data_IF_806318898955
#
_entry.id   IF_806318898955
#
_cell.length_a   1.000
_cell.length_b   1.000
_cell.length_c   1.000
_cell.angle_alpha   90.00
_cell.angle_beta   90.00
_cell.angle_gamma   90.00
#
_symmetry.space_group_name_H-M   'P 1'
#
loop_
_entity.id
_entity.type
_entity.pdbx_description
1 polymer ?
#
# COMPACT_ATOMS: atom_id res chain seq x y z
N UNK A 1 1.78 29.19 1.82
CA UNK A 1 1.66 28.12 2.36
C UNK A 1 2.79 28.30 3.83
N UNK A 2 2.68 27.71 5.08
CA UNK A 2 3.51 27.86 6.43
C UNK A 2 4.72 27.33 6.30
N UNK A 3 5.46 27.90 6.80
CA UNK A 3 7.08 27.63 6.47
C UNK A 3 6.79 25.96 7.42
N UNK A 4 7.00 24.82 6.75
CA UNK A 4 6.99 23.68 7.36
C UNK A 4 8.55 23.57 8.03
N UNK A 5 8.40 22.62 8.87
CA UNK A 5 9.55 21.99 9.82
C UNK A 5 10.92 21.36 8.74
N UNK A 6 12.07 21.86 8.80
CA UNK A 6 13.18 21.88 8.17
C UNK A 6 13.23 20.13 8.21
N UNK A 7 12.92 19.50 8.97
CA UNK A 7 13.32 18.25 9.12
C UNK A 7 12.00 17.36 8.72
N UNK A 8 11.15 17.60 8.18
CA UNK A 8 10.06 17.55 6.92
C UNK A 8 10.77 17.02 5.24
N UNK A 9 11.49 17.84 5.22
CA UNK A 9 12.45 17.35 4.12
C UNK A 9 13.25 16.55 4.30
N UNK A 10 13.76 16.19 4.78
CA UNK A 10 14.38 15.18 5.17
C UNK A 10 13.81 14.07 5.30
N UNK A 11 12.64 13.82 6.25
CA UNK A 11 12.19 12.22 6.35
C UNK A 11 11.32 12.20 4.96
N UNK A 12 10.71 13.57 3.87
CA UNK A 12 10.41 12.79 3.14
C UNK A 12 11.66 12.40 2.22
N UNK A 13 12.36 12.70 1.85
CA UNK A 13 13.46 12.23 0.84
C UNK A 13 13.70 11.13 1.32
N UNK A 14 14.28 10.61 2.73
CA UNK A 14 14.17 9.18 2.99
C UNK A 14 13.34 8.50 3.33
N UNK A 15 11.63 8.44 3.53
CA UNK A 15 10.81 7.89 2.85
C UNK A 15 10.41 7.50 1.44
N UNK A 16 11.05 8.62 0.68
CA UNK A 16 10.41 8.41 -0.75
C UNK A 16 11.64 7.22 -1.65
N UNK A 17 12.92 7.43 -1.20
CA UNK A 17 14.09 6.35 -1.69
C UNK A 17 13.78 5.18 -1.05
N UNK A 18 12.97 5.19 0.39
CA UNK A 18 12.88 3.33 1.05
C UNK A 18 11.49 3.33 0.14
N UNK A 19 10.68 4.19 -0.13
CA UNK A 19 9.51 3.38 -0.85
C UNK A 19 10.06 3.10 -2.79
N UNK A 20 10.61 4.20 -2.72
CA UNK A 20 11.12 3.34 -4.63
C UNK A 20 11.73 1.73 -4.14
N UNK A 21 12.27 1.81 -3.19
CA UNK A 21 12.93 0.94 -3.22
C UNK A 21 11.66 -0.39 -2.96
N UNK A 22 11.17 -0.25 -2.17
CA UNK A 22 10.03 -1.20 -2.04
C UNK A 22 8.97 -1.58 -3.10
N UNK A 23 8.39 -0.26 -3.76
CA UNK A 23 7.63 -0.46 -4.77
C UNK A 23 8.13 -1.20 -6.27
N UNK A 24 9.68 -0.36 -6.37
CA UNK A 24 10.70 -1.45 -7.53
C UNK A 24 10.37 -2.65 -6.89
N UNK A 25 11.25 -3.41 -5.93
CA UNK A 25 11.52 -4.39 -5.59
C UNK A 25 9.90 -5.45 -6.08
N UNK A 26 8.83 -5.03 -5.52
CA UNK A 26 6.97 -5.14 -5.59
C UNK A 26 7.28 -5.61 -6.70
N UNK A 27 7.35 -4.71 -7.93
CA UNK A 27 6.76 -4.75 -8.79
C UNK A 27 7.43 -5.95 -9.92
N UNK A 28 8.65 -6.35 -9.49
CA UNK A 28 9.30 -7.25 -9.85
C UNK A 28 9.16 -8.60 -9.38
N UNK A 29 8.71 -8.90 -8.34
CA UNK A 29 8.17 -10.10 -7.40
C UNK A 29 7.90 -10.93 -8.13
N UNK A 30 6.42 -10.56 -8.51
CA UNK A 30 5.57 -11.99 -8.51
C UNK A 30 6.18 -11.97 -10.86
N UNK A 31 6.53 -11.74 -11.04
CA UNK A 31 7.04 -11.69 -12.51
C UNK A 31 8.47 -12.12 -12.33
N UNK A 32 9.15 -12.06 -11.61
CA UNK A 32 10.65 -13.27 -11.51
C UNK A 32 10.02 -14.29 -10.72
N UNK A 33 9.30 -14.82 -10.23
CA UNK A 33 8.44 -15.80 -9.44
C UNK A 33 8.07 -16.85 -10.44
N UNK A 34 7.29 -16.11 -11.61
CA UNK A 34 6.57 -17.22 -12.52
C UNK A 34 7.44 -17.10 -13.99
N UNK A 35 8.14 -16.08 -14.06
CA UNK A 35 8.96 -16.72 -15.32
C UNK A 35 10.32 -17.27 -15.43
N UNK A 36 10.33 -18.12 -16.10
CA UNK A 36 10.82 -19.76 -16.32
C UNK A 36 12.32 -18.95 -16.08
N UNK A 37 12.95 -20.84 -15.93
CA UNK A 37 14.08 -20.36 -15.11
C UNK A 37 15.01 -20.54 -16.63
N UNK A 38 15.04 -20.62 -17.86
CA UNK A 38 15.28 -19.83 -18.87
C UNK A 38 15.65 -18.97 -19.21
N UNK A 39 14.65 -18.06 -18.72
CA UNK A 39 14.78 -16.47 -18.89
C UNK A 39 15.06 -16.01 -17.72
N UNK A 40 15.60 -16.47 -16.97
CA UNK A 40 16.13 -15.65 -15.57
C UNK A 40 15.17 -16.08 -14.28
N UNK A 41 14.38 -16.44 -14.35
CA UNK A 41 13.14 -16.60 -13.25
C UNK A 41 13.27 -17.47 -12.45
N UNK A 42 11.94 -18.11 -11.38
CA UNK A 42 11.77 -19.04 -10.86
C UNK A 42 11.64 -20.15 -11.47
N UNK A 43 10.57 -19.98 -12.40
CA UNK A 43 9.79 -20.94 -12.90
C UNK A 43 8.72 -21.75 -12.14
N UNK A 44 7.60 -20.79 -10.97
CA UNK A 44 7.03 -21.04 -10.14
C UNK A 44 5.42 -21.20 -10.36
N UNK A 45 4.56 -22.13 -10.02
CA UNK A 45 3.38 -21.41 -10.81
C UNK A 45 2.59 -20.14 -9.96
N UNK A 46 1.67 -19.69 -10.75
CA UNK A 46 0.76 -18.80 -9.87
C UNK A 46 0.69 -18.63 -8.93
N UNK A 47 0.00 -19.83 -8.34
CA UNK A 47 -0.04 -20.34 -7.42
C UNK A 47 0.78 -20.24 -6.17
N UNK A 48 1.50 -20.90 -6.39
CA UNK A 48 2.61 -20.99 -5.34
C UNK A 48 3.50 -19.36 -5.48
N UNK A 49 3.63 -18.68 -6.27
CA UNK A 49 3.74 -17.40 -6.62
C UNK A 49 2.75 -15.81 -5.49
N UNK A 50 1.34 -16.41 -6.13
CA UNK A 50 0.87 -15.45 -4.74
C UNK A 50 0.59 -16.07 -3.79
N UNK A 51 0.78 -16.77 -3.18
CA UNK A 51 0.32 -17.55 -1.62
C UNK A 51 2.24 -16.96 -1.25
N UNK A 52 3.30 -16.80 -1.35
CA UNK A 52 4.56 -15.98 -0.91
C UNK A 52 4.58 -14.74 -1.33
N UNK A 53 3.94 -14.08 -2.24
CA UNK A 53 3.38 -12.54 -2.52
C UNK A 53 2.50 -11.88 -1.53
N UNK A 54 1.23 -13.04 -0.96
CA UNK A 54 0.40 -12.38 -0.06
C UNK A 54 1.60 -12.90 1.06
N UNK A 55 2.09 -13.28 1.58
CA UNK A 55 2.79 -13.95 3.10
C UNK A 55 3.64 -12.68 2.74
N UNK A 56 5.00 -12.11 2.00
CA UNK A 56 5.71 -10.84 1.71
C UNK A 56 4.81 -9.91 2.41
N UNK A 57 4.00 -9.37 1.48
CA UNK A 57 2.54 -8.16 1.59
C UNK A 57 2.23 -8.00 2.87
N UNK A 58 1.78 -8.98 3.29
CA UNK A 58 1.14 -8.88 4.89
C UNK A 58 2.12 -8.89 5.92
N UNK A 59 3.18 -9.83 5.92
CA UNK A 59 3.80 -9.65 6.70
C UNK A 59 4.49 -8.21 6.82
N UNK A 60 5.07 -7.30 5.97
CA UNK A 60 5.26 -5.89 5.73
C UNK A 60 4.66 -5.30 6.46
N UNK A 61 2.76 -5.32 6.84
CA UNK A 61 1.80 -4.35 7.70
C UNK A 61 2.02 -4.83 9.08
N UNK A 62 2.39 -6.36 9.62
CA UNK A 62 2.16 -6.32 10.64
C UNK A 62 3.56 -6.45 11.21
N UNK A 63 4.64 -6.57 10.84
CA UNK A 63 5.52 -6.55 11.45
C UNK A 63 6.23 -5.12 12.30
N UNK A 64 5.34 -3.68 11.57
CA UNK A 64 5.61 -2.61 11.59
C UNK A 64 5.41 -2.50 13.54
N UNK A 65 4.24 -3.19 13.87
CA UNK A 65 3.82 -2.95 15.11
C UNK A 65 4.54 -3.78 15.85
N UNK A 66 5.50 -4.25 15.43
CA UNK A 66 6.58 -5.10 16.27
C UNK A 66 7.90 -4.18 16.63
N UNK A 67 8.18 -3.77 15.42
CA UNK A 67 9.38 -2.92 15.40
C UNK A 67 9.14 -1.33 15.99
N UNK A 68 7.94 -1.14 16.34
CA UNK A 68 7.91 0.57 16.64
C UNK A 68 7.93 -0.08 18.61
N UNK A 69 7.25 -0.71 18.52
CA UNK A 69 7.64 -1.56 20.02
C UNK A 69 8.85 -1.26 20.77
N UNK A 70 9.56 -2.33 19.74
CA UNK A 70 11.45 -2.57 20.03
C UNK A 70 11.84 -1.13 20.20
N UNK A 71 11.20 -0.38 19.00
CA UNK A 71 12.14 1.26 19.55
C UNK A 71 11.91 1.83 20.66
N UNK A 72 10.62 2.11 21.05
CA UNK A 72 9.81 2.62 22.12
C UNK A 72 10.98 1.88 22.99
N UNK A 73 10.84 0.70 23.05
CA UNK A 73 11.53 0.04 24.92
C UNK A 73 12.71 -0.17 24.48
N UNK A 74 13.74 -0.37 23.49
CA UNK A 74 14.99 -0.90 23.57
C UNK A 74 16.00 0.15 22.98
N UNK A 75 15.47 0.20 21.83
CA UNK A 75 16.99 1.32 20.75
C UNK A 75 16.76 2.55 20.46
N UNK A 76 15.45 3.10 20.86
CA UNK A 76 14.99 4.13 19.93
C UNK A 76 14.93 4.22 18.63
N UNK A 77 14.01 5.26 18.23
CA UNK A 77 13.49 5.72 16.69
C UNK A 77 14.84 5.81 15.72
N UNK A 78 15.66 6.41 16.20
CA UNK A 78 16.87 6.40 15.02
C UNK A 78 17.63 5.77 15.44
N UNK A 79 17.89 4.17 15.50
CA UNK A 79 18.92 3.25 15.49
C UNK A 79 18.13 2.44 15.15
N UNK A 80 16.78 2.17 15.46
CA UNK A 80 15.66 1.21 14.75
C UNK A 80 15.69 1.45 13.57
N UNK A 81 15.62 2.73 12.48
CA UNK A 81 15.06 3.57 11.16
C UNK A 81 16.50 2.80 10.93
N UNK A 82 18.08 3.04 11.33
CA UNK A 82 18.91 3.00 10.84
C UNK A 82 19.39 1.30 10.93
N UNK A 83 18.82 0.43 11.47
CA UNK A 83 18.87 -0.75 11.39
C UNK A 83 18.28 -1.42 10.36
N UNK A 84 17.16 -1.15 10.47
CA UNK A 84 15.97 -1.64 9.39
C UNK A 84 16.56 -1.01 8.05
N UNK A 85 16.93 -0.26 7.40
CA UNK A 85 17.61 0.53 6.26
C UNK A 85 18.51 -0.49 5.73
N UNK A 86 19.60 -0.71 7.05
CA UNK A 86 20.53 -1.75 6.57
C UNK A 86 20.02 -2.59 5.87
N UNK A 87 19.14 -3.56 6.85
CA UNK A 87 18.26 -4.80 6.66
C UNK A 87 17.61 -4.86 5.66
N UNK A 88 16.81 -3.74 5.04
CA UNK A 88 16.20 -3.47 3.66
C UNK A 88 17.23 -3.54 2.29
N UNK A 89 18.33 -2.89 2.66
CA UNK A 89 19.31 -2.57 1.18
C UNK A 89 19.94 -4.02 1.21
N UNK A 90 20.08 -5.00 2.49
CA UNK A 90 20.88 -5.72 2.67
C UNK A 90 20.02 -7.00 1.74
N UNK A 91 18.84 -7.25 2.31
CA UNK A 91 17.41 -7.74 1.54
C UNK A 91 17.20 -7.44 0.12
N UNK A 92 17.68 -6.15 -0.58
CA UNK A 92 17.44 -6.16 -1.87
C UNK A 92 18.76 -6.78 -2.55
N UNK A 93 19.67 -6.09 -2.51
CA UNK A 93 20.90 -6.78 -2.53
C UNK A 93 21.52 -8.72 -2.52
N UNK A 94 20.82 -9.24 -1.37
CA UNK A 94 20.63 -10.72 -1.65
C UNK A 94 19.51 -11.03 -2.48
N UNK A 95 18.67 -10.42 -2.74
CA UNK A 95 17.51 -10.82 -4.19
C UNK A 95 18.39 -10.79 -5.75
N UNK A 96 19.57 -9.79 -5.53
CA UNK A 96 19.99 -8.99 -6.48
C UNK A 96 21.17 -10.23 -7.30
N UNK A 97 21.23 -11.79 -5.93
CA UNK A 97 22.50 -12.76 -6.16
C UNK A 97 21.93 -13.84 -7.04
N UNK A 98 20.06 -13.82 -7.03
CA UNK A 98 19.29 -14.63 -8.13
C UNK A 98 19.34 -16.62 -7.22
N UNK A 99 20.06 -16.82 -6.54
CA UNK A 99 19.71 -17.81 -6.19
C UNK A 99 18.58 -18.47 -4.89
N UNK A 100 18.34 -19.46 -4.72
CA UNK A 100 16.88 -19.58 -3.90
C UNK A 100 17.46 -19.05 -2.41
N UNK A 101 18.28 -19.49 -1.87
CA UNK A 101 18.87 -19.25 -0.43
C UNK A 101 19.06 -17.67 -0.60
N UNK A 102 19.40 -16.48 -1.12
CA UNK A 102 19.79 -15.68 -1.17
C UNK A 102 18.11 -15.03 -1.39
N UNK A 103 17.43 -15.88 -1.87
CA UNK A 103 16.07 -14.89 -2.34
C UNK A 103 15.33 -15.07 -0.96
N UNK A 104 15.26 -16.30 -0.15
CA UNK A 104 14.47 -16.30 0.94
C UNK A 104 15.41 -15.32 1.84
N UNK A 105 16.38 -15.24 2.13
CA UNK A 105 17.49 -14.47 3.04
C UNK A 105 17.14 -13.21 3.04
N UNK A 106 16.60 -12.80 1.60
CA UNK A 106 16.45 -11.24 1.37
C UNK A 106 15.04 -11.28 1.41
N UNK A 107 14.16 -11.87 1.58
CA UNK A 107 13.00 -11.36 1.68
C UNK A 107 12.87 -11.32 3.22
N UNK A 108 13.42 -12.04 3.98
CA UNK A 108 13.57 -12.59 5.40
C UNK A 108 13.60 -10.85 5.73
N UNK A 109 15.05 -10.44 5.44
CA UNK A 109 15.72 -9.28 5.72
C UNK A 109 14.69 -8.31 5.23
N UNK A 110 13.99 -8.02 3.85
CA UNK A 110 12.88 -7.14 4.01
C UNK A 110 11.86 -6.93 4.55
N UNK A 111 11.30 -8.12 4.85
CA UNK A 111 10.21 -7.60 6.33
C UNK A 111 11.07 -7.53 7.48
N UNK A 112 11.94 -7.65 8.01
CA UNK A 112 12.48 -7.58 9.39
C UNK A 112 12.57 -5.83 9.34
N UNK A 113 13.47 -5.39 8.09
CA UNK A 113 13.84 -4.40 7.80
C UNK A 113 13.06 -3.33 7.55
N UNK A 114 11.65 -3.30 7.16
CA UNK A 114 10.36 -2.81 6.47
C UNK A 114 9.75 -2.58 8.26
N UNK A 115 9.49 -3.56 9.05
CA UNK A 115 8.96 -3.85 10.29
C UNK A 115 9.89 -2.75 11.27
N UNK A 116 11.19 -2.32 11.24
CA UNK A 116 11.90 -2.01 12.07
C UNK A 116 11.63 0.22 11.39
N UNK A 117 11.81 -0.08 10.32
CA UNK A 117 11.85 1.52 9.33
C UNK A 117 10.64 1.95 9.30
N UNK A 118 9.55 1.39 9.19
CA UNK A 118 8.21 2.36 8.43
C UNK A 118 7.61 2.83 9.61
N UNK A 119 7.21 2.32 10.81
CA UNK A 119 6.46 2.59 12.02
C UNK A 119 7.69 3.95 12.57
N UNK A 120 8.96 3.66 12.37
CA UNK A 120 9.69 4.56 13.48
C UNK A 120 9.79 5.94 12.31
N UNK A 121 9.63 5.66 11.55
CA UNK A 121 10.11 7.10 10.52
C UNK A 121 8.75 8.12 10.04
N UNK A 122 8.10 7.42 10.81
CA UNK A 122 6.55 7.64 11.01
C UNK A 122 6.05 8.48 11.93
N UNK A 123 6.82 7.95 13.34
CA UNK A 123 7.08 8.71 14.28
C UNK A 123 7.60 9.65 14.33
N UNK A 124 8.66 9.82 13.96
CA UNK A 124 9.40 10.75 13.54
C UNK A 124 8.65 11.95 12.70
N UNK A 125 7.97 11.60 11.65
CA UNK A 125 6.95 13.21 11.08
C UNK A 125 6.42 13.65 12.23
N UNK A 126 5.72 12.54 13.19
CA UNK A 126 4.59 13.48 14.43
C UNK A 126 5.42 13.91 14.55
N UNK A 127 6.33 13.59 15.55
CA UNK A 127 7.63 14.37 16.49
C UNK A 127 7.59 15.55 16.20
N UNK A 128 7.54 15.78 14.32
CA UNK A 128 8.21 17.02 13.79
C UNK A 128 6.67 18.29 14.53
N UNK A 129 6.10 18.15 14.99
CA UNK A 129 4.58 19.18 15.43
C UNK A 129 4.26 19.08 17.03
N UNK A 130 3.77 19.85 17.30
CA UNK A 130 3.44 19.73 18.55
C UNK A 130 1.77 19.42 18.35
N UNK A 131 1.39 18.90 19.71
CA UNK A 131 -0.40 18.11 19.60
C UNK A 131 -1.38 19.14 19.04
N UNK A 132 -0.94 20.00 19.03
CA UNK A 132 -2.26 21.38 18.73
C UNK A 132 -1.45 22.10 17.45
N UNK A 133 -0.61 21.71 16.40
CA UNK A 133 0.09 22.64 15.41
C UNK A 133 -0.95 22.41 14.18
N UNK A 134 -1.34 23.42 14.05
CA UNK A 134 -1.86 23.71 12.50
C UNK A 134 -1.66 23.35 11.17
N UNK A 135 0.05 22.73 11.07
CA UNK A 135 0.79 22.56 9.81
C UNK A 135 0.33 21.08 10.31
N UNK A 136 0.43 20.21 10.93
CA UNK A 136 0.37 18.61 11.32
C UNK A 136 -0.10 17.92 9.72
N UNK A 137 -1.27 18.73 9.56
CA UNK A 137 -2.14 17.80 8.92
C UNK A 137 -1.39 18.02 7.30
N UNK A 138 -1.30 18.95 7.11
CA UNK A 138 -0.52 19.43 5.65
C UNK A 138 0.89 18.83 5.60
N UNK A 139 1.53 18.82 6.55
CA UNK A 139 2.85 18.16 7.12
C UNK A 139 2.49 16.25 6.36
N UNK A 140 1.86 16.06 7.55
CA UNK A 140 2.01 14.53 6.44
C UNK A 140 1.36 14.58 4.83
N UNK A 141 0.41 15.69 4.53
CA UNK A 141 -0.07 15.38 3.13
C UNK A 141 1.55 15.36 1.88
N UNK A 142 2.32 16.15 2.69
CA UNK A 142 3.28 16.83 1.72
C UNK A 142 4.52 15.11 2.05
N UNK A 143 4.41 14.78 2.89
CA UNK A 143 5.00 13.51 3.24
C UNK A 143 4.84 12.39 2.40
N UNK A 144 3.27 12.08 2.10
CA UNK A 144 2.54 11.11 1.61
C UNK A 144 2.84 11.38 0.27
N UNK A 145 2.84 12.36 -0.70
CA UNK A 145 3.49 12.82 -1.68
C UNK A 145 5.05 12.16 -2.41
N UNK A 146 5.53 12.12 -1.08
CA UNK A 146 6.85 11.27 -1.34
C UNK A 146 6.90 10.05 -1.44
N UNK A 147 5.67 9.43 -0.72
CA UNK A 147 5.52 7.89 -0.79
C UNK A 147 5.17 7.63 -2.32
N UNK A 148 4.32 8.48 -3.05
CA UNK A 148 3.81 7.91 -3.98
C UNK A 148 4.63 8.31 -5.80
N UNK A 149 5.84 9.36 -5.08
CA UNK A 149 6.73 9.89 -5.97
C UNK A 149 7.30 8.36 -5.67
N UNK A 150 7.93 8.25 -4.66
CA UNK A 150 8.74 6.60 -4.74
C UNK A 150 8.42 5.53 -5.96
N UNK A 151 6.98 5.22 -5.10
CA UNK A 151 5.94 4.44 -6.00
C UNK A 151 5.98 4.90 -7.42
N UNK A 152 6.09 5.55 -7.72
CA UNK A 152 6.16 5.93 -9.67
C UNK A 152 7.88 5.50 -9.96
N UNK A 153 8.79 5.93 -9.68
CA UNK A 153 9.80 6.10 -9.67
C UNK A 153 10.39 4.68 -9.78
N UNK A 154 9.73 4.03 -8.88
CA UNK A 154 10.33 2.55 -8.26
C UNK A 154 10.31 1.15 -9.57
N UNK A 155 8.99 0.88 -10.10
CA UNK A 155 8.91 0.44 -11.05
C UNK A 155 9.33 0.74 -12.07
N UNK A 156 9.48 1.55 -12.39
CA UNK A 156 9.72 2.32 -13.64
C UNK A 156 10.97 1.98 -14.01
N UNK A 157 12.12 2.44 -13.38
CA UNK A 157 13.81 2.03 -12.74
C UNK A 157 14.23 0.70 -12.96
N UNK A 158 13.67 0.18 -12.14
CA UNK A 158 13.47 -1.41 -11.75
C UNK A 158 12.79 -2.40 -12.75
N UNK A 159 12.26 -2.13 -13.08
CA UNK A 159 11.28 -2.41 -14.21
C UNK A 159 12.38 -2.62 -15.87
N UNK A 160 12.24 -1.74 -15.77
CA UNK A 160 13.22 -1.38 -16.82
C UNK A 160 14.81 -1.87 -17.11
N UNK A 161 15.73 -2.05 -15.88
CA UNK A 161 16.37 -2.50 -15.70
C UNK A 161 16.62 -4.24 -15.42
N UNK A 162 14.82 -4.84 -14.94
CA UNK A 162 14.67 -6.48 -15.27
C UNK A 162 14.67 -6.44 -16.48
N UNK A 163 14.35 -5.95 -17.34
CA UNK A 163 13.39 -6.20 -18.41
C UNK A 163 14.65 -6.12 -19.63
N UNK A 164 15.55 -5.58 -19.65
CA UNK A 164 16.05 -5.12 -20.37
C UNK A 164 17.18 -6.14 -20.91
N UNK A 165 17.26 -6.31 -22.24
CA UNK A 165 18.24 -7.83 -22.34
C UNK A 165 19.13 -7.44 -22.65
N UNK A 166 19.92 -6.11 -22.03
CA UNK A 166 21.60 -6.10 -21.64
C UNK A 166 21.73 -6.36 -19.93
N UNK A 167 20.72 -6.13 -19.19
CA UNK A 167 20.98 -6.44 -17.75
C UNK A 167 19.70 -7.75 -17.07
N UNK A 168 18.85 -7.79 -16.58
CA UNK A 168 18.25 -8.67 -16.24
C UNK A 168 17.86 -8.34 -14.70
N UNK A 169 17.22 -9.28 -14.20
CA UNK A 169 16.28 -9.01 -12.85
C UNK A 169 17.17 -8.86 -11.74
N UNK A 170 18.80 -9.68 -11.43
CA UNK A 170 19.90 -8.75 -10.07
C UNK A 170 20.20 -7.72 -10.66
N UNK A 171 19.94 -7.00 -11.54
CA UNK A 171 20.57 -5.68 -11.57
C UNK A 171 18.75 -4.35 -11.36
N UNK A 172 17.74 -5.19 -11.23
CA UNK A 172 16.11 -4.48 -11.16
C UNK A 172 15.99 -4.48 -9.32
N UNK A 173 16.12 -5.85 -9.19
CA UNK A 173 16.49 -6.18 -7.68
C UNK A 173 17.59 -4.81 -6.70
N UNK A 174 18.56 -5.24 -7.29
CA UNK A 174 20.14 -4.27 -7.51
C UNK A 174 19.63 -2.68 -7.27
N UNK A 175 18.92 -2.38 -8.40
CA UNK A 175 18.77 -1.13 -8.38
C UNK A 175 17.49 -0.67 -7.21
N UNK A 176 16.88 -0.94 -6.67
CA UNK A 176 15.85 -0.92 -5.53
C UNK A 176 17.00 -0.78 -4.24
N UNK A 177 18.21 -1.94 -4.17
CA UNK A 177 18.86 -1.78 -3.08
C UNK A 177 19.66 -0.56 -3.09
N UNK A 178 20.49 0.30 -4.22
CA UNK A 178 21.02 1.36 -4.03
C UNK A 178 20.11 2.54 -4.11
N UNK A 179 18.75 2.41 -4.21
CA UNK A 179 18.21 3.22 -3.81
C UNK A 179 17.73 3.51 -1.96
N UNK A 180 17.68 2.09 -1.94
CA UNK A 180 17.61 2.20 0.00
C UNK A 180 18.71 2.74 0.26
N UNK A 181 20.29 2.72 0.09
CA UNK A 181 21.57 3.23 0.30
C UNK A 181 21.55 4.56 0.25
N UNK A 182 20.84 5.33 -0.60
CA UNK A 182 20.83 6.38 -0.82
C UNK A 182 19.97 7.57 -0.22
N UNK A 183 19.09 6.90 0.23
CA UNK A 183 18.00 7.11 1.06
C UNK A 183 18.75 7.02 2.97
N UNK A 184 19.51 5.96 3.06
CA UNK A 184 20.15 5.72 4.49
C UNK A 184 21.22 6.82 4.29
N UNK A 185 22.21 6.76 3.52
CA UNK A 185 22.76 8.07 3.56
C UNK A 185 23.00 9.31 3.56
N UNK A 186 21.39 9.79 2.88
CA UNK A 186 21.10 11.33 3.36
C UNK A 186 20.45 10.97 4.57
N UNK A 187 19.68 9.88 4.84
CA UNK A 187 19.21 10.05 6.52
C UNK A 187 20.71 10.47 7.19
N UNK A 188 21.68 9.61 7.76
CA UNK A 188 22.90 9.84 8.15
C UNK A 188 23.19 11.33 8.00
N UNK A 189 23.64 11.75 6.88
CA UNK A 189 23.78 13.20 6.32
C UNK A 189 23.25 14.12 7.21
N UNK A 190 22.12 14.37 7.44
CA UNK A 190 21.00 15.35 7.36
C UNK A 190 20.54 14.69 9.14
N UNK A 191 20.22 13.99 9.86
CA UNK A 191 19.67 13.64 10.44
C UNK A 191 20.55 14.99 11.94
N UNK A 192 21.38 14.67 12.45
CA UNK A 192 22.09 16.31 13.06
C UNK A 192 21.47 17.48 12.98
N UNK A 193 21.91 17.59 11.52
CA UNK A 193 21.31 19.11 10.89
C UNK A 193 19.80 19.33 10.91
N UNK A 194 19.11 18.27 10.86
CA UNK A 194 17.44 18.59 10.84
C UNK A 194 16.69 18.24 11.67
N UNK A 195 16.90 17.21 11.85
CA UNK A 195 16.12 16.62 13.39
C UNK A 195 16.42 16.85 14.33
N UNK A 196 17.38 17.28 15.02
CA UNK A 196 17.54 18.00 16.26
C UNK A 196 17.71 16.99 17.37
N UNK A 197 16.65 17.36 18.42
CA UNK A 197 16.39 16.02 19.51
C UNK A 197 15.09 14.87 18.97
N UNK A 198 14.73 14.84 17.63
CA UNK A 198 13.59 14.19 17.55
C UNK A 198 14.07 13.04 16.98
N UNK A 199 13.83 11.73 17.40
CA UNK A 199 13.67 10.69 17.12
C UNK A 199 14.96 9.86 17.98
N UNK A 200 14.99 11.04 19.54
CA UNK A 200 15.83 10.24 20.40
C UNK A 200 14.76 10.06 21.23
N UNK A 201 15.10 8.75 22.21
CA UNK A 201 14.46 8.35 23.36
C UNK A 201 13.63 9.16 24.35
N UNK A 202 12.73 9.57 24.03
CA UNK A 202 11.63 9.66 25.30
C UNK A 202 11.90 9.05 26.36
N UNK A 203 11.83 9.38 27.61
CA UNK A 203 12.02 8.83 28.86
C UNK A 203 10.99 7.46 28.63
N UNK A 204 10.74 6.07 28.98
CA UNK A 204 10.21 5.37 28.34
C UNK A 204 8.83 5.99 29.08
N UNK A 205 7.68 5.49 28.74
CA UNK A 205 6.36 6.29 28.75
C UNK A 205 5.91 5.28 29.80
N UNK A 206 5.93 6.01 31.34
CA UNK A 206 5.21 4.91 32.33
C UNK A 206 4.14 4.75 32.07
N UNK A 207 3.86 2.87 32.31
CA UNK A 207 2.78 2.12 31.39
C UNK A 207 2.03 3.01 32.63
N UNK A 208 0.85 3.48 31.96
CA UNK A 208 -0.15 3.99 32.81
C UNK A 208 -0.47 3.11 33.65
N UNK A 209 -0.58 3.15 35.11
CA UNK A 209 -0.16 2.05 36.03
C UNK A 209 -1.70 2.35 36.81
N UNK A 210 -2.63 3.17 36.02
CA UNK A 210 -4.02 3.09 36.40
C UNK A 210 -4.87 2.09 35.95
N UNK A 211 -5.37 1.17 36.79
CA UNK A 211 -6.02 0.08 35.73
C UNK A 211 -6.86 1.15 35.21
N UNK A 212 -7.27 1.47 33.81
CA UNK A 212 -8.02 2.27 33.23
C UNK A 212 -9.78 1.53 33.55
N UNK A 213 -10.57 2.37 33.74
CA UNK A 213 -11.81 1.68 34.15
C UNK A 213 -12.64 1.39 32.45
N UNK A 214 -13.42 0.22 33.30
CA UNK A 214 -14.10 -0.97 31.80
C UNK A 214 -14.18 0.28 31.04
N UNK A 215 -15.00 -0.23 29.37
CA UNK A 215 -15.14 0.42 28.53
C UNK A 215 -16.43 0.70 28.75
N UNK A 216 -16.70 2.15 28.59
CA UNK A 216 -18.37 2.54 28.65
C UNK A 216 -19.18 2.27 27.27
N UNK A 217 -20.84 2.55 27.15
CA UNK A 217 -21.17 1.84 26.32
C UNK A 217 -21.01 2.36 25.00
N UNK A 218 -20.36 3.71 25.15
CA UNK A 218 -20.59 4.68 23.57
C UNK A 218 -19.12 3.90 23.00
N UNK A 219 -17.81 3.98 23.75
CA UNK A 219 -16.89 3.42 23.57
C UNK A 219 -16.95 1.85 22.70
N UNK A 220 -17.47 0.97 23.28
CA UNK A 220 -18.12 0.00 22.88
C UNK A 220 -18.63 0.14 21.48
N UNK A 221 -19.60 1.07 21.51
CA UNK A 221 -20.30 1.05 20.12
C UNK A 221 -19.45 1.32 19.28
N UNK A 222 -18.43 2.34 19.41
CA UNK A 222 -17.51 2.90 18.73
C UNK A 222 -16.84 1.67 18.43
N UNK A 223 -16.15 1.17 19.04
CA UNK A 223 -15.23 -0.05 18.51
C UNK A 223 -15.63 -1.22 17.81
N UNK A 224 -17.21 -1.23 17.88
CA UNK A 224 -17.75 -2.21 17.24
C UNK A 224 -18.15 -1.63 15.68
N UNK A 225 -18.18 -0.41 15.48
CA UNK A 225 -18.49 0.48 14.45
C UNK A 225 -17.01 0.23 13.91
N UNK A 226 -16.25 0.81 14.37
CA UNK A 226 -14.58 0.73 13.90
C UNK A 226 -14.24 -0.85 13.10
N UNK A 227 -14.48 -2.08 13.95
CA UNK A 227 -14.55 -3.56 13.74
C UNK A 227 -15.28 -4.23 12.57
N UNK A 228 -16.59 -3.18 12.22
CA UNK A 228 -17.20 -3.74 11.04
C UNK A 228 -16.70 -2.89 10.32
N UNK A 229 -15.91 -1.80 10.23
CA UNK A 229 -15.52 -1.38 8.86
C UNK A 229 -14.28 -1.68 8.83
N UNK A 230 -13.68 -2.08 9.98
CA UNK A 230 -12.08 -3.02 9.40
C UNK A 230 -12.69 -4.11 8.04
N UNK A 231 -13.85 -5.06 8.46
CA UNK A 231 -14.25 -6.02 7.72
C UNK A 231 -14.19 -5.05 6.58
N UNK A 232 -14.98 -4.57 6.13
CA UNK A 232 -15.58 -4.06 4.91
C UNK A 232 -14.02 -3.52 3.71
N UNK A 233 -13.14 -2.87 4.60
CA UNK A 233 -11.66 -2.32 4.22
C UNK A 233 -11.50 -3.81 3.75
N UNK A 234 -11.02 -4.86 4.45
CA UNK A 234 -10.18 -5.84 4.30
C UNK A 234 -10.94 -6.53 2.36
N UNK A 235 -11.93 -6.30 1.94
CA UNK A 235 -12.63 -6.55 0.79
C UNK A 235 -11.76 -5.76 -0.20
N UNK A 236 -11.64 -4.38 0.38
CA UNK A 236 -11.04 -3.12 -0.45
C UNK A 236 -9.80 -3.88 -0.87
N UNK A 237 -8.97 -4.04 0.10
CA UNK A 237 -7.33 -4.09 0.01
C UNK A 237 -7.07 -5.46 -0.90
N UNK A 238 -8.11 -6.86 -0.24
CA UNK A 238 -7.96 -7.90 -1.44
C UNK A 238 -8.26 -7.96 -2.67
N UNK A 239 -8.99 -6.96 -3.14
CA UNK A 239 -9.10 -6.98 -4.65
C UNK A 239 -7.89 -5.10 -5.05
N UNK A 240 -7.72 -4.78 -4.12
CA UNK A 240 -6.83 -3.31 -4.72
C UNK A 240 -4.93 -4.35 -4.84
N UNK A 241 -4.91 -5.04 -3.73
CA UNK A 241 -3.78 -5.30 -3.75
C UNK A 241 -3.59 -6.76 -5.22
N UNK A 242 -4.22 -6.68 -5.66
CA UNK A 242 -4.68 -7.13 -6.61
C UNK A 242 -3.06 -7.00 -8.00
N UNK A 243 -3.20 -5.51 -8.03
CA UNK A 243 -2.67 -4.25 -8.58
C UNK A 243 -0.72 -4.93 -8.83
N UNK A 244 -0.60 -5.42 -7.72
CA UNK A 244 0.79 -6.29 -7.77
C UNK A 244 1.16 -7.89 -7.79
N UNK A 245 -0.47 -8.20 -8.41
CA UNK A 245 0.22 -9.59 -7.79
C UNK A 245 -0.44 -10.54 -9.73
N UNK A 246 -2.19 -10.51 -9.64
CA UNK A 246 -2.85 -11.04 -10.81
C UNK A 246 -2.97 -10.43 -11.67
N UNK A 247 -3.06 -8.63 -11.32
CA UNK A 247 -3.08 -8.14 -12.54
C UNK A 247 -1.90 -7.48 -13.52
N UNK A 248 -0.49 -7.44 -12.75
CA UNK A 248 0.83 -8.02 -12.74
C UNK A 248 0.86 -8.93 -14.08
N UNK A 249 0.46 -10.31 -13.39
CA UNK A 249 0.36 -11.60 -14.50
C UNK A 249 -0.50 -10.98 -15.91
N UNK A 250 -1.79 -10.82 -15.47
CA UNK A 250 -2.42 -10.00 -16.53
C UNK A 250 -1.63 -9.09 -17.90
N UNK A 251 -1.21 -8.41 -16.93
CA UNK A 251 -0.47 -7.54 -17.71
C UNK A 251 1.17 -8.03 -18.96
N UNK A 252 1.83 -9.08 -17.92
CA UNK A 252 2.92 -9.88 -18.86
C UNK A 252 1.81 -10.89 -19.71
N UNK A 253 0.55 -11.56 -19.62
CA UNK A 253 0.75 -12.33 -20.24
C UNK A 253 -0.58 -12.49 -21.46
N UNK A 254 -1.11 -11.06 -20.99
CA UNK A 254 -2.41 -10.99 -21.85
C UNK A 254 -2.40 -9.77 -22.58
N UNK A 255 -1.61 -8.96 -22.07
CA UNK A 255 -1.63 -7.09 -22.66
C UNK A 255 -0.74 -6.91 -24.00
N UNK A 256 -1.35 -6.89 -24.83
CA UNK A 256 -0.32 -5.70 -26.18
C UNK A 256 0.74 -5.07 -25.04
N UNK A 257 1.86 -5.28 -25.13
CA UNK A 257 3.12 -4.12 -24.32
C UNK A 257 3.87 -3.82 -25.71
N UNK A 258 3.92 -3.87 -27.28
CA UNK A 258 4.66 -3.77 -27.80
C UNK A 258 4.96 -2.35 -28.01
N UNK A 259 6.12 -2.32 -27.66
CA UNK A 259 6.82 -0.70 -27.59
C UNK A 259 6.38 0.06 -28.85
N UNK A 260 5.76 1.09 -28.67
CA UNK A 260 5.52 2.57 -29.64
C UNK A 260 6.51 2.76 -29.95
N UNK A 261 6.61 3.48 -30.90
CA UNK A 261 8.02 3.92 -31.65
C UNK A 261 8.53 5.23 -31.75
N UNK A 262 7.72 6.04 -30.57
CA UNK A 262 8.14 7.34 -29.65
C UNK A 262 9.00 6.76 -28.25
N UNK A 263 8.72 5.79 -28.01
CA UNK A 263 9.68 4.93 -27.08
C UNK A 263 10.75 4.40 -27.16
N UNK A 264 11.27 3.79 -28.53
CA UNK A 264 12.02 3.02 -28.68
C UNK A 264 13.36 3.50 -28.72
N UNK A 265 13.86 4.99 -28.79
CA UNK A 265 15.05 5.71 -28.49
C UNK A 265 15.48 5.39 -26.54
N UNK A 266 14.15 5.16 -25.74
CA UNK A 266 14.65 4.78 -24.80
C UNK A 266 14.47 3.31 -24.50
N UNK A 267 13.63 2.76 -24.75
CA UNK A 267 13.80 1.59 -24.62
C UNK A 267 13.98 0.29 -25.97
N UNK A 268 15.03 -0.50 -25.72
CA UNK A 268 15.81 -0.78 -26.68
C UNK A 268 15.20 -2.44 -26.97
N UNK A 269 14.43 -2.62 -25.92
CA UNK A 269 13.56 -4.45 -26.54
C UNK A 269 12.25 -3.84 -26.90
N UNK A 270 11.80 -4.46 -27.61
CA UNK A 270 10.29 -4.91 -28.79
C UNK A 270 9.05 -4.78 -27.24
N UNK A 271 9.21 -4.55 -26.65
CA UNK A 271 8.25 -5.12 -25.71
C UNK A 271 8.72 -3.89 -24.01
N UNK A 272 7.65 -3.14 -23.77
CA UNK A 272 8.04 -2.41 -22.46
C UNK A 272 7.57 -3.17 -21.02
N UNK A 273 8.36 -3.05 -19.94
CA UNK A 273 7.74 -4.01 -18.98
C UNK A 273 7.04 -3.62 -18.22
N UNK A 274 5.95 -5.40 -17.86
CA UNK A 274 4.73 -5.22 -17.09
C UNK A 274 4.71 -4.66 -15.87
N UNK A 275 6.12 -4.63 -15.37
CA UNK A 275 6.33 -4.00 -13.55
C UNK A 275 6.02 -2.38 -14.16
N UNK A 276 6.01 -1.94 -15.33
CA UNK A 276 5.34 -0.41 -15.52
C UNK A 276 4.27 -0.08 -15.19
N UNK A 277 2.99 -0.82 -15.53
CA UNK A 277 1.48 -0.81 -14.48
C UNK A 277 1.28 -0.13 -13.60
N UNK A 278 2.71 -1.04 -12.41
CA UNK A 278 2.45 -0.39 -10.91
C UNK A 278 2.98 0.85 -11.01
N UNK A 279 3.54 1.64 -11.60
CA UNK A 279 3.38 3.21 -11.16
C UNK A 279 2.23 3.78 -11.83
N UNK A 280 1.33 3.31 -12.50
CA UNK A 280 -0.18 3.77 -13.42
C UNK A 280 -0.69 4.43 -11.84
N UNK A 281 -0.98 3.45 -10.78
CA UNK A 281 -2.00 3.87 -9.79
C UNK A 281 -1.18 4.97 -9.09
N UNK A 282 0.18 5.35 -9.10
CA UNK A 282 0.66 6.66 -7.85
C UNK A 282 0.91 7.92 -9.02
N UNK A 283 1.11 7.38 -9.98
CA UNK A 283 0.68 8.52 -11.16
C UNK A 283 -0.68 9.65 -10.63
N UNK A 284 -1.61 8.44 -11.05
CA UNK A 284 -3.17 9.04 -11.01
C UNK A 284 -3.45 9.38 -9.47
N UNK A 285 -2.67 9.23 -8.21
CA UNK A 285 -2.57 9.51 -7.25
C UNK A 285 -2.02 11.05 -6.96
N UNK A 286 -1.02 11.59 -7.72
CA UNK A 286 -0.27 12.24 -7.48
C UNK A 286 -1.54 13.53 -8.82
N UNK A 287 -2.04 12.97 -9.62
CA UNK A 287 -2.97 14.08 -10.67
C UNK A 287 -4.32 14.19 -9.59
N UNK A 288 -4.65 13.18 -9.25
CA UNK A 288 -6.24 12.92 -8.76
C UNK A 288 -6.55 13.47 -7.22
N UNK A 289 -5.37 13.54 -6.64
CA UNK A 289 -5.24 13.69 -5.35
C UNK A 289 -5.90 15.03 -4.66
N UNK A 290 -5.32 16.39 -5.49
CA UNK A 290 -5.44 17.83 -5.33
C UNK A 290 -7.41 17.60 -6.03
N UNK A 291 -7.50 16.80 -6.89
CA UNK A 291 -8.95 17.25 -7.39
C UNK A 291 -10.12 16.79 -6.38
N UNK A 292 -9.23 15.66 -5.98
CA UNK A 292 -10.65 15.02 -4.95
C UNK A 292 -10.51 15.99 -3.54
N UNK A 293 -8.96 16.68 -3.22
CA UNK A 293 -9.29 17.28 -2.34
C UNK A 293 -10.29 18.71 -2.35
N UNK A 294 -10.08 19.16 -3.49
CA UNK A 294 -10.95 20.30 -3.85
C UNK A 294 -12.48 19.55 -3.87
N UNK A 295 -12.73 18.61 -4.50
CA UNK A 295 -14.31 18.14 -4.49
C UNK A 295 -14.78 18.16 -3.05
N UNK A 296 -13.98 17.39 -1.80
CA UNK A 296 -14.41 17.66 -0.78
C UNK A 296 -14.40 18.71 0.36
N UNK A 297 -13.61 19.74 0.12
CA UNK A 297 -13.33 21.20 0.33
C UNK A 297 -14.87 21.67 -0.22
N UNK A 298 -14.92 21.32 -1.52
CA UNK A 298 -16.64 21.88 -2.32
C UNK A 298 -17.76 20.92 -1.74
N UNK A 299 -18.05 20.05 -1.60
CA UNK A 299 -18.87 19.26 -0.63
C UNK A 299 -19.13 19.61 1.02
N UNK A 300 -18.19 19.91 1.24
CA UNK A 300 -18.36 20.12 2.76
C UNK A 300 -18.86 21.53 3.06
N UNK A 301 -17.91 22.69 2.04
CA UNK A 301 -18.67 23.96 2.18
C UNK A 301 -20.45 23.91 1.87
N UNK A 302 -21.10 22.99 0.89
CA UNK A 302 -21.92 22.82 0.72
C UNK A 302 -23.00 22.43 1.92
N UNK A 303 -21.88 21.74 2.76
CA UNK A 303 -23.20 20.48 3.77
C UNK A 303 -23.03 19.19 3.19
N UNK A 304 -22.64 19.11 2.25
CA UNK A 304 -23.38 18.03 1.42
C UNK A 304 -22.29 16.90 1.34
N UNK A 305 -21.34 17.00 1.88
CA UNK A 305 -19.95 16.07 2.11
C UNK A 305 -20.69 14.37 2.33
N UNK A 306 -20.36 13.33 1.67
CA UNK A 306 -20.67 12.41 2.19
C UNK A 306 -20.29 11.74 3.81
N UNK A 307 -20.92 11.09 4.57
CA UNK A 307 -19.96 10.48 6.25
C UNK A 307 -18.96 9.15 5.60
N UNK A 308 -18.44 9.05 6.50
CA UNK A 308 -17.05 8.17 6.86
C UNK A 308 -17.54 7.36 6.26
N UNK A 309 -18.53 6.40 6.26
CA UNK A 309 -19.24 4.83 5.58
C UNK A 309 -19.26 4.84 4.19
N UNK A 310 -20.30 6.18 3.64
CA UNK A 310 -20.82 5.83 2.34
C UNK A 310 -19.27 6.40 1.10
N UNK A 311 -18.20 7.26 1.98
CA UNK A 311 -16.94 7.12 1.26
C UNK A 311 -16.47 6.37 1.57
N UNK A 312 -16.48 5.28 2.02
CA UNK A 312 -15.87 3.77 1.96
C UNK A 312 -16.57 2.86 1.40
N UNK A 313 -18.09 2.93 1.13
CA UNK A 313 -18.82 2.21 0.61
C UNK A 313 -18.69 2.45 -1.28
N UNK A 314 -18.53 4.04 -1.19
CA UNK A 314 -18.14 4.53 -3.04
C UNK A 314 -16.60 4.27 -3.66
N UNK A 315 -15.85 4.11 -2.52
CA UNK A 315 -14.56 3.37 -2.84
C UNK A 315 -14.45 2.10 -3.23
N UNK A 316 -15.23 0.93 -2.56
CA UNK A 316 -15.49 -0.14 -3.06
C UNK A 316 -15.79 -0.23 -4.43
N UNK A 317 -17.12 0.44 -4.13
CA UNK A 317 -17.89 0.45 -5.77
C UNK A 317 -16.99 0.61 -6.99
N UNK A 318 -16.24 2.04 -6.92
CA UNK A 318 -15.41 2.58 -7.87
C UNK A 318 -14.09 1.19 -7.81
N UNK A 319 -13.65 0.50 -6.98
CA UNK A 319 -13.09 -0.93 -6.99
C UNK A 319 -13.43 -1.65 -8.24
N UNK A 320 -14.57 -2.19 -7.49
CA UNK A 320 -15.53 -3.21 -8.41
C UNK A 320 -15.98 -2.86 -9.96
N UNK A 321 -16.14 -1.36 -10.32
CA UNK A 321 -16.16 -0.93 -11.45
C UNK A 321 -15.03 -0.81 -12.30
N UNK A 322 -13.71 -1.03 -11.72
CA UNK A 322 -12.34 -0.97 -12.18
C UNK A 322 -12.30 -2.31 -12.63
N UNK A 323 -12.76 -3.45 -11.66
CA UNK A 323 -12.24 -5.16 -11.96
C UNK A 323 -13.44 -5.24 -13.04
N UNK A 324 -14.64 -5.01 -13.24
CA UNK A 324 -15.60 -4.75 -14.67
C UNK A 324 -14.96 -4.33 -16.16
N UNK A 325 -14.39 -3.39 -15.91
CA UNK A 325 -13.44 -2.59 -16.73
C UNK A 325 -12.53 -4.22 -17.83
N UNK A 326 -11.65 -4.89 -15.97
CA UNK A 326 -10.99 -6.27 -16.47
C UNK A 326 -11.88 -6.96 -16.68
N UNK A 327 -12.78 -7.32 -16.20
CA UNK A 327 -13.97 -8.46 -16.85
C UNK A 327 -14.24 -8.34 -18.48
N UNK A 328 -14.25 -7.16 -18.86
CA UNK A 328 -14.23 -6.87 -20.69
C UNK A 328 -12.85 -7.47 -21.19
N UNK A 329 -12.21 -7.11 -20.33
CA UNK A 329 -10.42 -7.07 -20.98
C UNK A 329 -10.03 -8.31 -21.22
N UNK A 330 -10.63 -9.29 -20.15
CA UNK A 330 -9.95 -10.34 -19.97
C UNK A 330 -11.18 -11.62 -20.55
N UNK A 331 -12.22 -11.24 -20.85
CA UNK A 331 -13.29 -12.09 -21.85
C UNK A 331 -12.68 -11.67 -23.23
N UNK A 332 -12.16 -10.60 -23.52
CA UNK A 332 -11.41 -10.16 -25.01
C UNK A 332 -9.96 -11.20 -25.46
N UNK A 333 -8.88 -11.44 -24.27
CA UNK A 333 -8.17 -11.86 -23.62
C UNK A 333 -8.17 -13.43 -24.15
N UNK A 334 -9.34 -13.90 -23.41
CA UNK A 334 -9.70 -15.57 -22.95
C UNK A 334 -10.18 -15.78 -24.73
N UNK A 335 -9.95 -15.03 -25.64
CA UNK A 335 -10.44 -15.35 -27.27
C UNK A 335 -8.67 -16.03 -28.04
N UNK A 336 -8.14 -15.34 -27.37
CA UNK A 336 -6.52 -15.76 -27.98
C UNK A 336 -6.13 -14.52 -28.79
N UNK A 337 -6.30 -13.43 -28.06
CA UNK A 337 -6.06 -11.93 -28.74
C UNK A 337 -5.42 -11.42 -27.17
N UNK A 338 -4.07 -10.51 -27.30
CA UNK A 338 -3.93 -10.05 -26.55
C UNK A 338 -4.33 -8.31 -26.28
N UNK A 339 -4.45 -7.98 -25.57
CA UNK A 339 -5.58 -6.27 -25.08
C UNK A 339 -4.85 -5.43 -25.17
N UNK A 340 -5.60 -4.35 -25.16
CA UNK A 340 -4.97 -2.84 -25.17
C UNK A 340 -4.78 -2.13 -23.74
N UNK A 341 -2.96 -1.74 -23.62
CA UNK A 341 -2.88 -1.32 -22.46
C UNK A 341 -3.98 -0.41 -21.64
N UNK A 342 -4.33 -0.01 -22.77
CA UNK A 342 -5.18 1.42 -22.20
C UNK A 342 -6.77 0.08 -21.00
N UNK A 343 -7.07 -1.44 -21.03
CA UNK A 343 -7.91 -1.62 -20.24
C UNK A 343 -7.59 -1.73 -19.15
N UNK A 344 -5.98 -1.68 -18.81
CA UNK A 344 -5.35 -1.68 -17.65
C UNK A 344 -5.13 -0.41 -16.92
N UNK A 345 -5.06 0.56 -17.27
CA UNK A 345 -4.77 2.03 -17.23
C UNK A 345 -6.60 2.32 -16.82
N UNK A 346 -7.27 2.38 -17.44
CA UNK A 346 -8.94 2.32 -17.17
C UNK A 346 -9.31 1.95 -15.48
N UNK A 347 -8.86 0.76 -15.60
CA UNK A 347 -9.55 0.01 -14.06
C UNK A 347 -8.09 0.65 -13.09
N UNK A 348 -6.91 0.83 -12.99
CA UNK A 348 -6.08 1.71 -12.63
C UNK A 348 -6.87 3.20 -12.13
N UNK A 349 -7.37 3.62 -13.21
CA UNK A 349 -7.96 5.18 -12.94
C UNK A 349 -9.28 4.55 -12.25
N UNK A 350 -9.97 3.95 -12.09
CA UNK A 350 -11.02 3.65 -11.33
C UNK A 350 -10.63 3.13 -9.84
N UNK A 351 -9.40 1.98 -9.86
CA UNK A 351 -8.69 1.57 -8.44
C UNK A 351 -8.38 3.13 -7.47
N UNK A 352 -7.66 4.08 -7.92
CA UNK A 352 -7.15 5.27 -7.66
C UNK A 352 -8.46 6.06 -7.32
N UNK A 353 -9.66 5.98 -8.01
CA UNK A 353 -10.95 6.80 -7.96
C UNK A 353 -10.75 6.45 -6.38
N UNK A 354 -11.40 5.07 -5.70
CA UNK A 354 -11.72 4.16 -4.93
C UNK A 354 -10.80 4.66 -3.74
N UNK A 355 -9.78 4.57 -4.12
CA UNK A 355 -8.37 4.56 -2.72
C UNK A 355 -8.97 5.83 -2.22
N UNK A 356 -8.57 7.13 -3.33
CA UNK A 356 -8.97 8.40 -2.79
C UNK A 356 -10.20 8.40 -1.92
N UNK A 357 -11.02 7.54 -1.80
CA UNK A 357 -12.54 7.45 -1.39
C UNK A 357 -12.00 7.09 -0.41
N UNK A 358 -11.59 6.45 -0.07
CA UNK A 358 -11.38 4.99 1.22
C UNK A 358 -10.21 5.42 2.27
N UNK A 359 -8.75 5.65 1.16
CA UNK A 359 -7.75 5.32 2.38
C UNK A 359 -7.85 6.89 3.06
N UNK A 360 -7.46 8.08 2.82
CA UNK A 360 -7.59 9.23 3.60
C UNK A 360 -8.20 8.98 5.03
N UNK A 361 -9.73 8.56 4.91
CA UNK A 361 -10.74 7.93 6.06
C UNK A 361 -10.25 7.28 7.09
N UNK A 362 -10.00 5.91 6.23
CA UNK A 362 -9.57 4.83 6.71
C UNK A 362 -8.74 5.06 8.26
N UNK A 363 -7.44 5.65 7.60
CA UNK A 363 -6.45 5.70 8.59
C UNK A 363 -6.67 6.69 9.57
N UNK A 364 -7.91 7.77 9.30
CA UNK A 364 -8.34 8.55 10.15
C UNK A 364 -9.37 8.12 11.59
N UNK A 365 -9.92 7.46 10.62
CA UNK A 365 -10.75 6.55 11.41
C UNK A 365 -10.45 5.92 12.84
N UNK A 366 -9.66 5.10 12.69
CA UNK A 366 -8.45 4.68 14.09
C UNK A 366 -8.47 5.97 14.94
N UNK A 367 -7.66 6.54 14.68
CA UNK A 367 -7.22 7.57 15.40
C UNK A 367 -8.37 8.65 16.27
N UNK A 368 -9.60 9.10 15.44
CA UNK A 368 -10.59 9.38 15.81
C UNK A 368 -11.45 8.93 16.75
N UNK A 369 -11.87 7.43 16.44
CA UNK A 369 -12.22 6.58 17.14
C UNK A 369 -12.38 6.03 18.48
N UNK A 370 -10.92 5.58 18.52
CA UNK A 370 -10.29 4.89 19.58
C UNK A 370 -10.35 5.86 20.92
N UNK A 371 -10.54 4.61 21.97
CA UNK A 371 -10.33 5.57 23.20
C UNK A 371 -8.70 5.52 23.43
N UNK A 372 -8.57 6.48 23.95
CA UNK A 372 -7.01 6.96 24.36
C UNK A 372 -6.07 5.88 24.86
N UNK A 373 -7.00 5.27 25.58
CA UNK A 373 -6.09 3.88 26.76
C UNK A 373 -5.93 2.60 25.38
N UNK A 374 -6.77 2.35 24.56
CA UNK A 374 -6.41 1.33 23.74
C UNK A 374 -5.75 1.51 22.12
N UNK A 375 -6.08 2.84 21.86
CA UNK A 375 -5.29 3.58 20.78
C UNK A 375 -4.38 2.83 19.86
N UNK A 376 -2.72 2.33 20.68
CA UNK A 376 -2.32 1.41 20.16
C UNK A 376 -2.55 -0.06 19.95
N UNK A 377 -3.65 -0.60 20.76
CA UNK A 377 -3.93 -1.68 20.32
C UNK A 377 -5.03 -2.09 18.98
N UNK A 378 -6.17 -0.99 18.92
CA UNK A 378 -6.77 -0.88 17.95
C UNK A 378 -6.33 -0.57 16.34
N UNK A 379 -4.83 0.66 16.52
CA UNK A 379 -4.14 0.60 15.69
C UNK A 379 -3.68 -1.40 14.80
N UNK A 380 -3.38 -1.82 16.07
CA UNK A 380 -2.59 -2.91 15.91
C UNK A 380 -3.68 -3.82 15.26
N UNK A 381 -5.30 -3.85 16.14
CA UNK A 381 -6.02 -4.84 15.21
C UNK A 381 -6.25 -4.35 13.92
N UNK A 382 -6.29 -2.89 13.19
CA UNK A 382 -6.15 -2.23 11.68
C UNK A 382 -4.95 -2.72 11.05
N UNK A 383 -4.15 -2.81 10.97
CA UNK A 383 -2.72 -3.93 10.78
C UNK A 383 -2.85 -5.02 10.60
N UNK A 384 -3.71 -5.57 11.52
CA UNK A 384 -3.82 -7.07 11.36
C UNK A 384 -5.18 -7.58 10.75
N UNK A 385 -6.07 -6.68 10.32
CA UNK A 385 -6.81 -6.83 9.23
C UNK A 385 -6.16 -6.07 7.77
N UNK A 386 -5.36 -5.86 7.61
CA UNK A 386 -5.13 -5.38 6.53
C UNK A 386 -3.53 -6.57 6.27
N UNK A 387 -3.03 -7.21 7.18
CA UNK A 387 -2.32 -8.75 6.80
C UNK A 387 -3.34 -9.34 6.22
N UNK A 388 -4.06 -9.59 6.77
CA UNK A 388 -5.76 -10.29 6.76
C UNK A 388 -5.93 -10.49 4.89
N UNK A 389 -6.17 -9.28 5.00
CA UNK A 389 -6.85 -8.68 3.46
C UNK A 389 -5.43 -9.43 2.48
N UNK A 390 -4.76 -8.88 2.82
CA UNK A 390 -2.72 -9.62 2.19
C UNK A 390 -3.07 -10.64 1.73
N UNK A 391 -2.84 -11.37 2.73
CA UNK A 391 -3.19 -12.80 2.52
C UNK A 391 -4.07 -13.32 1.30
N UNK A 392 -5.19 -12.71 1.96
CA UNK A 392 -6.42 -13.44 1.41
C UNK A 392 -5.86 -12.49 -0.09
N UNK A 393 -5.78 -11.73 -0.52
CA UNK A 393 -4.99 -11.57 -1.84
C UNK A 393 -4.75 -11.91 -3.02
N UNK A 394 -3.19 -12.49 -1.86
CA UNK A 394 -2.35 -13.60 -2.85
C UNK A 394 -2.46 -14.83 -2.92
N UNK A 395 -3.72 -15.42 -2.00
CA UNK A 395 -3.84 -16.81 -2.23
C UNK A 395 -5.45 -16.69 -3.29
N UNK A 396 -5.72 -15.72 -3.18
CA UNK A 396 -6.95 -15.34 -4.52
C UNK A 396 -6.14 -15.29 -5.82
N UNK A 397 -4.79 -14.32 -5.47
CA UNK A 397 -4.27 -14.33 -6.80
C UNK A 397 -3.76 -15.66 -7.51
N UNK A 398 -3.16 -16.67 -6.77
CA UNK A 398 -2.92 -17.76 -6.80
C UNK A 398 -3.75 -18.77 -7.63
N UNK A 399 -5.54 -18.25 -7.62
CA UNK A 399 -6.27 -18.98 -8.34
C UNK A 399 -6.86 -18.56 -9.67
N UNK A 400 -5.32 -17.31 -10.03
CA UNK A 400 -5.77 -17.12 -11.13
C UNK A 400 -5.84 -17.85 -12.76
N UNK A 401 -5.12 -19.18 -12.86
CA UNK A 401 -4.92 -20.31 -13.90
C UNK A 401 -5.86 -21.26 -13.47
N UNK A 402 -6.33 -21.19 -11.83
CA UNK A 402 -7.85 -22.14 -11.92
C UNK A 402 -8.67 -21.66 -12.64
N UNK A 403 -9.12 -20.38 -12.34
CA UNK A 403 -10.34 -20.00 -13.24
C UNK A 403 -10.02 -20.41 -14.47
N UNK A 404 -9.20 -19.55 -14.88
CA UNK A 404 -8.59 -19.64 -16.70
C UNK A 404 -8.88 -20.97 -17.16
N UNK A 405 -8.37 -22.25 -16.59
CA UNK A 405 -8.51 -23.74 -16.91
C UNK A 405 -9.99 -24.08 -16.16
N UNK A 406 -10.95 -23.19 -15.83
CA UNK A 406 -12.23 -23.60 -16.04
C UNK A 406 -12.82 -24.65 -14.57
N UNK A 407 -11.69 -24.47 -13.95
CA UNK A 407 -11.67 -25.69 -12.66
C UNK A 407 -12.53 -24.71 -11.48
N UNK A 408 -12.67 -23.58 -11.01
CA UNK A 408 -13.55 -23.23 -10.16
C UNK A 408 -14.69 -22.50 -10.24
N UNK A 409 -14.77 -21.80 -11.36
CA UNK A 409 -16.41 -21.34 -11.35
C UNK A 409 -16.12 -21.08 -13.28
N UNK A 410 -17.43 -21.23 -13.77
CA UNK A 410 -17.62 -21.26 -15.53
C UNK A 410 -19.04 -20.35 -15.44
N UNK A 411 -18.63 -18.84 -15.21
CA UNK A 411 -20.04 -18.41 -15.61
C UNK A 411 -19.57 -17.75 -17.20
N UNK A 412 -18.68 -16.73 -17.21
CA UNK A 412 -18.33 -16.49 -18.46
C UNK A 412 -16.92 -17.22 -19.28
N UNK A 413 -16.44 -17.99 -18.36
CA UNK A 413 -15.27 -19.07 -18.92
C UNK A 413 -14.10 -17.96 -18.80
N UNK A 414 -12.76 -18.65 -18.72
CA UNK A 414 -11.67 -18.25 -18.73
C UNK A 414 -11.01 -17.38 -17.62
N UNK A 415 -10.37 -16.66 -17.80
CA UNK A 415 -9.59 -15.84 -16.53
C UNK A 415 -10.81 -14.61 -16.35
N UNK A 416 -11.63 -14.17 -17.23
CA UNK A 416 -12.71 -12.83 -16.69
C UNK A 416 -13.70 -13.42 -15.57
N UNK A 417 -14.13 -14.40 -15.44
CA UNK A 417 -14.78 -15.16 -14.17
C UNK A 417 -13.84 -14.92 -12.86
N UNK A 418 -12.71 -15.23 -13.08
CA UNK A 418 -11.22 -14.38 -11.62
C UNK A 418 -11.94 -12.89 -11.65
N UNK A 419 -11.80 -11.74 -12.54
CA UNK A 419 -12.34 -10.27 -12.56
C UNK A 419 -13.73 -10.65 -12.07
N UNK A 420 -14.49 -11.23 -12.46
CA UNK A 420 -15.84 -11.42 -11.91
C UNK A 420 -16.43 -11.22 -10.61
N UNK A 421 -15.63 -12.29 -10.27
CA UNK A 421 -15.56 -12.62 -8.30
C UNK A 421 -14.92 -11.20 -7.76
N UNK A 422 -14.19 -10.64 -8.38
CA UNK A 422 -13.64 -9.49 -7.47
C UNK A 422 -14.40 -8.14 -7.64
N UNK A 423 -15.53 -8.21 -9.01
CA UNK A 423 -16.69 -7.34 -8.93
C UNK A 423 -17.60 -7.61 -7.77
N UNK A 424 -17.71 -8.53 -8.08
CA UNK A 424 -19.33 -9.52 -7.41
C UNK A 424 -18.97 -9.29 -5.75
N UNK A 425 -17.77 -9.29 -4.94
CA UNK A 425 -17.32 -9.40 -3.86
C UNK A 425 -17.41 -7.87 -3.84
N UNK A 426 -16.35 -7.09 -4.35
CA UNK A 426 -16.36 -5.60 -4.35
C UNK A 426 -17.55 -4.77 -3.98
N UNK A 427 -18.43 -4.76 -5.13
CA UNK A 427 -19.63 -4.25 -5.22
C UNK A 427 -20.81 -4.10 -4.12
N UNK A 428 -20.78 -5.87 -3.71
CA UNK A 428 -21.88 -6.42 -2.75
C UNK A 428 -21.54 -6.31 -1.30
N UNK A 429 -19.95 -5.73 -1.03
CA UNK A 429 -19.37 -5.43 0.08
C UNK A 429 -19.80 -3.80 0.11
N UNK A 430 -19.30 -2.99 -1.05
CA UNK A 430 -20.15 -1.69 -0.80
C UNK A 430 -21.27 -1.26 -1.05
N UNK A 431 -22.27 -2.21 -1.36
CA UNK A 431 -23.58 -1.65 -1.59
C UNK A 431 -23.87 -2.01 -0.11
N UNK A 432 -23.78 -3.46 0.78
CA UNK A 432 -23.94 -3.71 2.18
C UNK A 432 -23.48 -2.75 3.25
N UNK A 433 -22.14 -2.13 2.97
CA UNK A 433 -21.68 -0.99 3.72
C UNK A 433 -22.54 0.44 3.58
N UNK A 434 -23.02 0.78 2.15
CA UNK A 434 -23.65 1.82 2.45
C UNK A 434 -25.34 1.82 2.41
N UNK A 435 -25.79 0.39 2.70
CA UNK A 435 -26.87 0.35 3.28
C UNK A 435 -26.82 0.31 4.62
N UNK A 436 -26.07 -0.70 5.95
CA UNK A 436 -25.57 -0.17 6.88
C UNK A 436 -25.06 1.27 7.61
N UNK A 437 -24.71 1.92 6.50
CA UNK A 437 -23.77 3.44 6.88
C UNK A 437 -25.00 4.39 7.92
N UNK A 438 -26.33 4.54 7.77
CA UNK A 438 -26.75 5.18 8.72
C UNK A 438 -27.13 4.55 10.47
N UNK A 439 -26.30 2.99 10.24
CA UNK A 439 -26.68 2.61 11.23
C UNK A 439 -25.30 2.97 12.09
N UNK A 440 -23.97 2.64 11.02
CA UNK A 440 -22.63 2.57 11.64
C UNK A 440 -22.29 4.09 12.11
N UNK A 441 -23.05 4.95 11.80
CA UNK A 441 -22.91 6.70 11.99
C UNK A 441 -23.35 6.94 13.27
N UNK A 442 -24.81 5.98 14.07
CA UNK A 442 -25.44 5.91 14.92
C UNK A 442 -23.85 5.80 15.72
N UNK A 443 -23.31 4.28 15.88
CA UNK A 443 -22.34 4.13 16.91
C UNK A 443 -21.37 4.65 17.04
N UNK A 444 -20.83 5.56 15.41
CA UNK A 444 -19.67 6.57 15.74
C UNK A 444 -19.81 7.92 16.83
N UNK A 445 -21.17 7.68 17.01
CA UNK A 445 -21.37 9.30 17.94
C UNK A 445 -21.02 10.84 17.57
N UNK A 446 -20.82 10.55 16.00
CA UNK A 446 -20.24 11.51 15.41
C UNK A 446 -18.81 12.46 15.47
N UNK A 447 -17.91 11.39 15.76
CA UNK A 447 -16.39 11.73 16.46
C UNK A 447 -15.79 11.20 14.95
N UNK A 448 -16.77 10.77 13.75
CA UNK A 448 -16.14 10.61 12.51
C UNK A 448 -16.01 11.72 11.57
N UNK A 449 -16.42 13.01 11.73
CA UNK A 449 -16.63 14.38 11.04
C UNK A 449 -15.16 14.87 11.72
N UNK A 450 -15.05 15.70 10.28
CA UNK A 450 -13.83 16.94 10.98
C UNK A 450 -14.62 18.38 11.16
N UNK A 451 -14.29 18.17 12.64
CA UNK A 451 -14.50 19.45 13.62
C UNK A 451 -15.00 18.99 14.84
N UNK A 452 -15.09 17.45 14.96
CA UNK A 452 -15.36 17.06 16.25
C UNK A 452 -14.33 17.26 17.22
N UNK A 453 -14.68 18.69 18.53
CA UNK A 453 -13.69 19.06 19.22
C UNK A 453 -13.50 17.73 20.16
N UNK A 454 -11.96 17.81 20.48
CA UNK A 454 -11.58 16.74 21.50
C UNK A 454 -12.51 16.63 22.79
N UNK A 455 -12.66 15.72 23.31
CA UNK A 455 -13.39 15.92 24.78
C UNK A 455 -12.97 16.97 25.96
N UNK A 456 -13.70 17.97 26.71
CA UNK A 456 -13.27 18.43 27.62
C UNK A 456 -12.22 17.94 28.56
N UNK A 457 -10.92 18.74 28.84
CA UNK A 457 -10.14 17.69 29.97
C UNK A 457 -10.95 17.45 30.98
#
# INVERSE_FOLDING_TARGET
MARQPRGLRLLFVVEMWERYSYYGMRALLILFLVTETGRGGLGWTVERAGQLYGWYTGLVYLTPVIGGYLADRYFGTHRALVAGGILIALGHFSLALENTLAFYSGLTLLVLGTGLFKSNISTMVGQLYGLHDPRRDSGFTIYYMGINLGALIGPLICGYLAHSSRFGWGYGFGAAGVGMLAGLAIYLGGRKRFLGDVGIANAPRTPDAQAHPPLDHEEKERIAAMLVMAFFVMFFWLAFEQAGSSMTVFAERSTDRTTPGWLHWLLADDQFPAAWFQAVNPAFILLLAPLFSMLWLHLGSAGLEPRTPVKMASGLILLGSGFLVLVFAAAQSDRGMPVSPLWLAAAYLLHTCGELCLSPVGLALVTRIAPLKYASMLMGMWFLANFAANLAAGYFAGMLDAFREGRVVTILGGQADFFLILVATSCAAGILLWLIAPWLNRLMHGRDQHGASAPPA
#
